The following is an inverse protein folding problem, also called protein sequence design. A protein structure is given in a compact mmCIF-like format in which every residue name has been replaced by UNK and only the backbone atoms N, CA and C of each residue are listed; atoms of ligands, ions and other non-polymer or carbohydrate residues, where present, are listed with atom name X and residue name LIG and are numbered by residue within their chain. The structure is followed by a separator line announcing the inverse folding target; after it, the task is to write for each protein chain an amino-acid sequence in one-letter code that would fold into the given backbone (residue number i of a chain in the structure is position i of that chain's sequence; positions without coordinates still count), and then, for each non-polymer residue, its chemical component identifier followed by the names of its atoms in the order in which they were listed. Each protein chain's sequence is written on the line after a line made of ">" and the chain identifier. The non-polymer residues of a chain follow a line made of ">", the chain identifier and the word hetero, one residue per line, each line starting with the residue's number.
data_IF_423180216685
#
_entry.id   IF_423180216685
#
_cell.length_a   1.000
_cell.length_b   1.000
_cell.length_c   1.000
_cell.angle_alpha   90.00
_cell.angle_beta   90.00
_cell.angle_gamma   90.00
#
_symmetry.space_group_name_H-M   'P 1'
#
loop_
_entity.id
_entity.type
_entity.pdbx_description
1 polymer ?
#
# COMPACT_ATOMS: atom_id res chain seq x y z
N UNK A 1 5.01 -13.73 -3.48
CA UNK A 1 3.78 -13.92 -2.17
C UNK A 1 2.78 -13.72 -3.99
N UNK A 2 1.44 -13.99 -4.89
CA UNK A 2 0.85 -14.39 -5.81
C UNK A 2 -0.73 -14.18 -5.08
N UNK A 3 -1.08 -12.31 -5.72
CA UNK A 3 -2.13 -11.84 -5.60
C UNK A 3 -2.28 -11.54 -7.35
N UNK A 4 -3.50 -12.57 -7.45
CA UNK A 4 -3.90 -12.52 -9.17
C UNK A 4 -2.98 -13.11 -10.07
N UNK A 5 -2.58 -11.71 -11.39
CA UNK A 5 -1.41 -12.01 -11.96
C UNK A 5 -0.19 -11.44 -11.43
N UNK A 6 -0.03 -10.85 -10.26
CA UNK A 6 0.71 -10.15 -9.72
C UNK A 6 1.71 -10.88 -8.47
N UNK A 7 2.57 -10.90 -8.84
CA UNK A 7 4.07 -11.67 -7.86
C UNK A 7 5.11 -10.21 -7.18
N UNK A 8 4.43 -10.30 -6.11
CA UNK A 8 5.00 -9.63 -4.64
C UNK A 8 6.34 -10.30 -4.42
N UNK A 9 6.87 -9.40 -4.37
CA UNK A 9 9.03 -9.85 -3.42
C UNK A 9 8.35 -10.63 -2.20
N UNK A 10 7.87 -9.81 -1.79
CA UNK A 10 7.70 -10.86 -0.34
C UNK A 10 6.11 -10.72 0.16
N UNK A 11 6.07 -11.68 1.74
CA UNK A 11 4.26 -11.62 1.91
C UNK A 11 4.02 -10.32 3.19
N UNK A 12 4.79 -9.06 2.61
CA UNK A 12 4.61 -8.10 3.71
C UNK A 12 3.36 -6.65 3.17
N UNK A 13 2.80 -6.57 3.70
CA UNK A 13 1.58 -5.73 3.28
C UNK A 13 1.75 -4.39 4.26
N UNK A 14 1.87 -3.25 3.82
CA UNK A 14 1.48 -1.98 4.77
C UNK A 14 -0.08 -2.28 4.55
N UNK A 15 -0.79 -1.97 5.69
CA UNK A 15 -2.46 -2.00 5.78
C UNK A 15 -2.42 -0.46 5.84
N UNK A 16 -3.84 -0.05 4.92
CA UNK A 16 -4.49 1.18 4.53
C UNK A 16 -5.13 1.51 5.57
N UNK A 17 -3.92 2.54 6.65
CA UNK A 17 -4.70 3.70 7.53
C UNK A 17 -4.60 4.97 7.08
N UNK A 18 -5.75 5.16 7.17
CA UNK A 18 -6.15 6.93 6.80
C UNK A 18 -5.81 8.38 7.32
N UNK A 19 -5.14 8.64 6.74
CA UNK A 19 -4.38 10.45 6.95
C UNK A 19 -3.31 9.85 7.75
N UNK A 20 -2.52 8.13 7.41
CA UNK A 20 -1.16 8.22 7.48
C UNK A 20 -0.47 7.14 6.39
N UNK A 21 -1.02 6.59 5.30
CA UNK A 21 -0.85 6.19 4.73
C UNK A 21 -0.22 7.02 3.40
N UNK A 22 0.16 7.84 3.50
CA UNK A 22 0.63 9.17 2.67
C UNK A 22 1.50 8.62 1.43
N UNK A 23 1.74 9.23 0.37
CA UNK A 23 2.70 9.19 -0.83
C UNK A 23 4.12 8.89 -0.08
N UNK A 24 4.78 9.71 1.01
CA UNK A 24 6.20 9.59 1.62
C UNK A 24 5.89 8.20 2.39
N UNK A 25 5.26 8.17 2.75
CA UNK A 25 4.75 7.00 3.63
C UNK A 25 5.11 5.84 2.80
N UNK A 26 4.75 5.21 1.78
CA UNK A 26 4.35 4.52 1.20
C UNK A 26 5.45 4.22 0.42
N UNK A 27 6.60 5.14 0.20
CA UNK A 27 7.80 5.31 -0.90
C UNK A 27 8.85 5.00 0.27
N UNK A 28 9.02 5.14 1.62
CA UNK A 28 9.57 4.99 2.70
C UNK A 28 9.51 3.30 2.73
N UNK A 29 8.06 2.61 3.54
CA UNK A 29 7.96 1.52 3.21
C UNK A 29 8.10 0.50 2.48
N UNK A 30 8.19 0.78 1.25
CA UNK A 30 8.86 0.43 0.18
C UNK A 30 9.88 -0.01 -0.19
N UNK A 31 10.84 1.25 0.03
CA UNK A 31 12.28 1.14 0.10
C UNK A 31 13.09 0.38 1.38
N UNK A 32 11.88 -0.01 2.57
CA UNK A 32 12.45 -1.05 3.50
C UNK A 32 12.02 -2.02 3.19
N UNK A 33 11.70 -2.41 2.14
CA UNK A 33 11.59 -4.15 2.00
C UNK A 33 9.72 -4.20 2.07
N UNK A 34 9.13 -3.56 2.09
CA UNK A 34 7.37 -3.76 1.76
C UNK A 34 7.48 -4.37 0.34
N UNK A 35 6.63 -5.47 0.17
CA UNK A 35 6.07 -6.31 -0.93
C UNK A 35 5.20 -5.49 -1.68
N UNK A 36 3.87 -5.10 -0.51
CA UNK A 36 2.94 -4.09 -0.93
C UNK A 36 2.68 -2.96 -0.14
N UNK A 37 2.34 -1.87 -1.08
CA UNK A 37 2.11 -0.27 -0.01
C UNK A 37 0.43 -0.20 -0.43
N UNK A 38 -0.51 -0.13 0.25
CA UNK A 38 -1.91 0.24 -0.01
C UNK A 38 -2.05 1.72 -0.35
N UNK A 39 -2.62 2.49 -0.64
CA UNK A 39 -3.27 4.04 -1.01
C UNK A 39 -4.63 3.88 -0.40
N UNK A 40 -4.71 5.01 0.44
CA UNK A 40 -5.85 5.11 1.44
C UNK A 40 -7.13 5.71 0.44
N UNK A 41 -8.00 4.47 0.90
CA UNK A 41 -9.71 4.16 0.07
C UNK A 41 -9.87 6.09 0.25
N UNK A 42 -10.43 5.62 -1.27
CA UNK A 42 -10.98 7.93 -1.27
C UNK A 42 -12.66 7.13 -1.50
N UNK A 43 -13.03 7.70 -0.94
CA UNK A 43 -14.87 7.63 -1.41
C UNK A 43 -14.77 8.63 -2.64
N UNK A 44 -15.90 7.92 -3.62
CA UNK A 44 -15.93 8.08 -4.69
C UNK A 44 -17.63 9.64 -4.81
N UNK A 45 -17.92 9.47 -3.33
CA UNK A 45 -18.71 10.81 -2.73
C UNK A 45 -17.98 12.16 -2.32
N UNK A 46 -17.62 12.68 -3.00
CA UNK A 46 -17.05 14.04 -2.97
C UNK A 46 -18.11 14.99 -3.06
N UNK A 47 -18.79 15.21 -1.55
CA UNK A 47 -20.08 16.15 -1.45
C UNK A 47 -19.11 17.86 -1.69
#
# INVERSE_FOLDING_TARGET
>A
MQIGSYKLKNKLIVAPMAGVTDRPFRKLYKKMGAGMAVSEMVSSNSL
#
